data_IF_464907576095
#
_entry.id   IF_464907576095
#
_cell.length_a   1.000
_cell.length_b   1.000
_cell.length_c   1.000
_cell.angle_alpha   90.00
_cell.angle_beta   90.00
_cell.angle_gamma   90.00
#
_symmetry.space_group_name_H-M   'P 1'
#
loop_
_entity.id
_entity.type
_entity.pdbx_description
1 polymer ?
#
# COMPACT_ATOMS: atom_id res chain seq x y z
N UNK A 1 0.73 12.70 -0.66
CA UNK A 1 -0.13 11.94 -1.06
C UNK A 1 -1.34 12.92 -1.54
N UNK A 2 -2.61 12.20 -2.48
CA UNK A 2 -3.67 13.00 -3.37
C UNK A 2 -5.07 13.31 -3.03
N UNK A 3 -5.04 13.93 -2.02
CA UNK A 3 -6.24 13.99 -1.65
C UNK A 3 -6.40 15.68 -0.83
N UNK A 4 -8.05 16.02 -0.08
CA UNK A 4 -8.44 17.20 0.15
C UNK A 4 -8.07 17.50 1.74
N UNK A 5 -7.71 19.04 1.67
CA UNK A 5 -7.65 19.42 3.27
C UNK A 5 -8.46 19.08 4.10
N UNK A 6 -9.76 18.60 4.05
CA UNK A 6 -11.09 18.10 4.62
C UNK A 6 -10.69 16.59 5.12
N UNK A 7 -10.12 15.85 4.03
CA UNK A 7 -9.71 14.39 4.06
C UNK A 7 -8.85 14.32 5.58
N UNK A 8 -7.89 15.11 5.68
CA UNK A 8 -7.05 14.75 6.86
C UNK A 8 -7.34 14.99 7.89
N UNK A 9 -9.04 15.74 8.60
CA UNK A 9 -9.42 15.44 9.80
C UNK A 9 -10.71 14.82 9.90
N UNK A 10 -9.66 13.84 11.20
CA UNK A 10 -10.93 12.38 11.39
C UNK A 10 -11.18 11.77 9.93
N UNK A 11 -9.99 11.41 9.00
CA UNK A 11 -10.69 10.07 8.35
C UNK A 11 -11.12 9.06 9.11
N UNK A 12 -12.19 8.40 8.41
CA UNK A 12 -12.52 6.75 9.32
C UNK A 12 -11.81 5.96 8.74
N UNK A 13 -11.38 5.98 7.52
CA UNK A 13 -10.55 4.93 6.67
C UNK A 13 -9.37 5.66 5.91
N UNK A 14 -8.04 4.62 5.94
CA UNK A 14 -7.14 5.34 5.54
C UNK A 14 -6.18 4.37 4.77
N UNK A 15 -6.73 4.95 3.55
CA UNK A 15 -6.41 3.97 1.91
C UNK A 15 -4.67 4.23 2.14
N UNK A 16 -3.75 2.88 1.87
CA UNK A 16 -2.60 3.34 1.62
C UNK A 16 -2.60 2.49 0.64
N UNK A 17 -1.16 2.72 -0.03
CA UNK A 17 -0.77 1.59 -1.71
C UNK A 17 0.06 2.58 -2.63
N UNK A 18 0.33 2.54 -3.81
CA UNK A 18 1.21 2.79 -4.43
C UNK A 18 0.05 3.65 -5.53
N UNK A 19 0.93 3.53 -6.57
CA UNK A 19 0.56 4.20 -7.74
C UNK A 19 -1.10 3.97 -8.14
N UNK A 20 -2.04 2.78 -7.83
CA UNK A 20 -3.16 2.31 -7.84
C UNK A 20 -4.25 3.09 -6.67
N UNK A 21 -3.42 2.94 -5.40
CA UNK A 21 -4.05 3.64 -4.70
C UNK A 21 -4.29 5.31 -4.66
N UNK A 22 -3.08 6.14 -5.42
CA UNK A 22 -3.45 7.11 -5.86
C UNK A 22 -3.94 7.23 -7.24
N UNK A 23 -4.39 6.21 -7.96
CA UNK A 23 -5.51 6.62 -8.86
C UNK A 23 -4.52 7.10 -10.31
N UNK A 24 -3.53 6.15 -10.51
CA UNK A 24 -2.62 6.98 -11.41
C UNK A 24 -3.37 6.50 -12.99
N UNK A 25 -3.40 7.62 -13.63
CA UNK A 25 -4.08 7.71 -14.97
C UNK A 25 -5.36 8.13 -14.73
N UNK A 26 -6.20 8.36 -13.82
CA UNK A 26 -7.75 8.38 -13.25
C UNK A 26 -7.93 10.02 -12.60
N UNK A 27 -9.21 10.60 -13.33
CA UNK A 27 -9.38 11.73 -12.28
C UNK A 27 -9.61 11.49 -10.64
N UNK A 28 -9.53 12.30 -9.89
CA UNK A 28 -10.09 12.39 -8.56
C UNK A 28 -11.29 11.50 -8.02
N UNK A 29 -12.16 12.15 -8.59
CA UNK A 29 -13.64 11.33 -8.47
C UNK A 29 -13.49 9.77 -9.18
N UNK A 30 -12.52 9.40 -9.80
CA UNK A 30 -12.60 8.09 -10.21
C UNK A 30 -11.40 7.40 -9.64
N UNK A 31 -10.97 7.76 -8.79
CA UNK A 31 -9.89 7.04 -7.86
C UNK A 31 -10.76 5.87 -7.13
N UNK A 32 -10.41 4.99 -6.62
CA UNK A 32 -10.70 3.95 -5.77
C UNK A 32 -11.02 4.13 -4.40
N UNK A 33 -10.64 5.44 -3.81
CA UNK A 33 -10.82 5.63 -2.76
C UNK A 33 -11.82 6.76 -2.63
N UNK A 34 -11.92 7.98 -3.69
CA UNK A 34 -13.17 8.68 -4.03
C UNK A 34 -14.60 8.27 -4.28
N UNK A 35 -14.41 6.52 -4.71
CA UNK A 35 -15.51 6.35 -5.56
C UNK A 35 -16.09 5.30 -4.35
N UNK A 36 -15.16 4.85 -3.04
CA UNK A 36 -14.99 4.31 -1.55
C UNK A 36 -16.45 5.13 -0.84
N UNK A 37 -15.71 6.36 -0.36
CA UNK A 37 -16.53 7.43 -0.37
C UNK A 37 -18.06 7.82 -0.38
N UNK A 38 -17.74 8.08 -1.92
CA UNK A 38 -19.02 8.61 -2.70
C UNK A 38 -20.41 7.21 -2.38
N UNK A 39 -19.64 5.83 -2.11
CA UNK A 39 -20.02 5.01 -1.98
C UNK A 39 -21.17 4.70 -0.58
N UNK A 40 -20.23 4.90 0.30
CA UNK A 40 -20.64 4.61 1.68
C UNK A 40 -20.48 5.51 2.42
N UNK A 41 -20.65 6.98 2.07
CA UNK A 41 -20.71 8.39 2.62
C UNK A 41 -19.60 8.34 4.27
N UNK A 42 -18.48 7.79 3.83
CA UNK A 42 -17.60 7.37 5.02
C UNK A 42 -16.32 7.88 4.48
N UNK A 43 -15.85 9.17 5.41
CA UNK A 43 -15.02 9.71 4.88
C UNK A 43 -13.24 8.74 4.88
N UNK A 44 -12.85 8.94 3.93
CA UNK A 44 -11.94 8.21 3.46
C UNK A 44 -10.37 8.83 2.88
N UNK A 45 -9.03 8.60 3.33
CA UNK A 45 -7.89 9.76 2.94
C UNK A 45 -7.32 8.52 2.21
N UNK A 46 -6.88 9.00 1.12
CA UNK A 46 -6.04 8.50 0.11
C UNK A 46 -4.71 8.83 0.40
N UNK A 47 -3.63 7.91 1.18
CA UNK A 47 -2.42 7.96 1.06
C UNK A 47 -1.74 7.29 0.35
N UNK A 48 -2.08 7.30 -1.26
CA UNK A 48 -1.22 6.59 -1.94
C UNK A 48 -0.37 7.24 -2.43
N UNK A 49 0.94 6.08 -2.68
CA UNK A 49 2.21 7.06 -3.05
C UNK A 49 2.52 6.56 -4.32
N UNK A 50 2.98 6.58 -5.55
CA UNK A 50 3.82 6.41 -6.36
C UNK A 50 5.02 5.86 -6.15
N UNK A 51 5.34 4.70 -6.96
CA UNK A 51 6.83 4.17 -6.33
C UNK A 51 7.33 3.82 -4.72
N UNK A 52 6.28 3.99 -3.87
CA UNK A 52 6.61 3.29 -2.58
C UNK A 52 6.06 1.75 -2.63
N UNK A 53 6.50 1.16 -2.07
CA UNK A 53 6.18 -0.31 -1.59
C UNK A 53 5.87 0.16 -0.28
N UNK A 54 5.39 -0.93 0.34
CA UNK A 54 4.57 -0.88 2.29
C UNK A 54 5.80 -0.40 3.46
N UNK A 55 7.16 -0.74 3.41
CA UNK A 55 8.21 -0.06 4.06
C UNK A 55 7.83 1.50 4.11
N UNK A 56 7.69 2.25 2.98
CA UNK A 56 7.62 3.79 2.70
C UNK A 56 5.94 3.97 3.46
N UNK A 57 5.25 3.68 3.08
CA UNK A 57 3.74 3.50 3.67
C UNK A 57 3.81 3.36 4.57
N UNK A 58 4.11 2.82 5.65
CA UNK A 58 4.08 2.76 6.79
C UNK A 58 4.89 3.41 7.67
N UNK A 59 6.17 4.21 6.88
CA UNK A 59 6.51 5.14 7.66
C UNK A 59 6.37 6.28 7.57
N UNK A 60 5.39 6.69 5.98
CA UNK A 60 4.48 8.17 6.09
C UNK A 60 3.37 8.22 7.08
N UNK A 61 2.66 6.66 7.44
CA UNK A 61 1.62 6.79 8.21
C UNK A 61 1.63 7.03 9.43
N UNK A 62 2.95 6.30 10.26
CA UNK A 62 3.73 7.25 11.20
C UNK A 62 4.50 8.51 11.33
N UNK A 63 4.19 9.05 10.44
CA UNK A 63 4.75 10.16 10.79
C UNK A 63 3.66 11.21 10.24
N UNK A 64 2.26 10.88 10.12
CA UNK A 64 1.26 11.38 9.83
C UNK A 64 0.07 11.02 10.92
N UNK A 65 -0.14 10.07 11.89
CA UNK A 65 -0.77 9.73 12.39
C UNK A 65 -1.12 10.08 13.57
N UNK A 66 -0.26 10.98 13.86
CA UNK A 66 -0.74 11.97 15.01
C UNK A 66 -1.75 13.16 14.77
N UNK A 67 -1.17 13.52 13.38
CA UNK A 67 -1.47 15.29 12.73
C UNK A 67 -3.18 14.77 12.21
N UNK A 68 -3.74 13.70 11.65
CA UNK A 68 -4.70 12.59 11.56
C UNK A 68 -6.08 12.41 12.40
N UNK A 69 -5.35 13.28 13.72
CA UNK A 69 -6.30 12.77 14.96
C UNK A 69 -6.68 11.61 15.23
N UNK A 70 -5.87 9.96 14.79
CA UNK A 70 -6.55 9.00 14.94
C UNK A 70 -6.83 8.30 16.26
N UNK A 71 -7.98 7.91 16.05
CA UNK A 71 -8.32 6.96 17.64
C UNK A 71 -8.99 5.85 17.08
N UNK A 72 -9.93 5.52 16.08
CA UNK A 72 -10.52 4.82 15.34
C UNK A 72 -10.58 4.33 13.72
N UNK A 73 -9.52 4.83 13.14
CA UNK A 73 -9.69 4.48 11.89
C UNK A 73 -9.18 2.89 11.57
N UNK A 74 -10.04 2.57 10.44
CA UNK A 74 -9.07 1.32 9.26
C UNK A 74 -8.15 1.55 8.42
N UNK A 75 -7.36 0.89 8.69
CA UNK A 75 -6.58 0.79 7.53
C UNK A 75 -6.79 -0.33 6.43
N UNK A 76 -6.86 0.68 5.01
CA UNK A 76 -6.91 -0.28 3.86
C UNK A 76 -5.37 -0.59 3.18
N UNK A 77 -4.75 -1.38 3.17
CA UNK A 77 -3.43 -1.54 2.21
C UNK A 77 -3.90 -2.44 1.18
N UNK A 78 -3.83 -1.82 0.05
CA UNK A 78 -4.13 -1.85 -1.33
C UNK A 78 -2.48 -2.34 -1.85
N UNK A 79 -2.15 -3.87 -2.19
CA UNK A 79 -0.56 -4.44 -2.65
C UNK A 79 -0.94 -4.86 -3.85
N UNK A 80 -0.46 -4.29 -4.64
CA UNK A 80 0.35 -4.59 -5.83
C UNK A 80 1.01 -5.67 -6.13
N UNK A 81 1.30 -5.99 -7.61
CA UNK A 81 2.53 -6.64 -7.47
C UNK A 81 3.93 -6.49 -7.08
N UNK A 82 4.24 -5.02 -7.42
CA UNK A 82 5.88 -4.78 -7.26
C UNK A 82 6.26 -4.54 -5.68
N UNK A 83 4.80 -4.82 -4.54
CA UNK A 83 5.04 -4.61 -3.55
C UNK A 83 6.10 -5.94 -2.91
N UNK A 84 5.85 -6.87 -3.62
CA UNK A 84 7.18 -7.93 -3.58
C UNK A 84 7.93 -8.14 -3.60
N UNK A 85 8.60 -6.59 -4.62
CA UNK A 85 10.17 -6.50 -4.81
C UNK A 85 10.59 -4.88 -3.87
N UNK A 86 9.77 -4.03 -4.04
CA UNK A 86 9.55 -2.60 -3.71
C UNK A 86 10.01 -2.53 -2.51
N UNK A 87 9.86 -3.24 -1.59
CA UNK A 87 10.53 -3.37 -0.38
C UNK A 87 11.77 -3.80 -0.11
N UNK A 88 12.24 -4.33 -0.97
CA UNK A 88 13.70 -4.91 -0.63
C UNK A 88 14.79 -3.84 -1.84
N UNK A 89 14.30 -3.83 -3.28
CA UNK A 89 14.11 -2.75 -4.34
C UNK A 89 13.68 -1.82 -4.85
N UNK A 90 13.46 -0.83 -4.40
CA UNK A 90 12.89 0.28 -4.04
C UNK A 90 12.95 1.41 -5.15
N UNK A 91 12.23 1.58 -6.39
CA UNK A 91 12.37 2.15 -7.37
C UNK A 91 13.20 3.43 -7.17
N UNK A 92 13.03 3.91 -5.97
CA UNK A 92 14.10 5.24 -5.90
C UNK A 92 15.17 4.57 -4.89
N UNK A 93 16.40 5.01 -5.22
CA UNK A 93 16.94 4.26 -4.15
C UNK A 93 17.63 4.67 -2.59
N UNK A 94 17.24 5.82 -2.67
CA UNK A 94 17.15 6.44 -1.07
C UNK A 94 16.11 6.37 -0.61
N UNK A 95 15.23 5.67 -0.87
CA UNK A 95 14.25 5.05 0.30
C UNK A 95 14.48 4.11 0.84
N UNK A 96 13.94 4.37 2.10
CA UNK A 96 14.00 2.90 2.93
C UNK A 96 13.33 2.06 2.35
N UNK A 97 14.60 0.67 2.91
CA UNK A 97 14.42 -0.68 2.41
C UNK A 97 14.21 -1.44 3.87
N UNK A 98 14.24 -2.86 3.06
CA UNK A 98 14.55 -4.23 4.20
C UNK A 98 15.87 -4.85 3.57
N UNK A 99 17.26 -5.05 4.65
CA UNK A 99 18.25 -5.55 4.15
C UNK A 99 18.52 -6.20 5.19
N UNK A 100 18.82 -7.31 5.15
CA UNK A 100 19.61 -8.63 6.15
C UNK A 100 20.94 -8.03 7.00
N UNK A 101 20.74 -7.91 7.88
CA UNK A 101 22.11 -7.64 8.90
C UNK A 101 22.24 -8.59 9.64
N UNK A 102 23.33 -9.83 9.04
CA UNK A 102 23.28 -10.86 9.44
C UNK A 102 22.47 -11.56 9.69
N UNK A 103 21.83 -12.39 10.62
CA UNK A 103 20.51 -13.13 10.23
C UNK A 103 19.39 -12.70 10.66
N UNK A 104 19.43 -11.25 10.94
CA UNK A 104 18.44 -10.53 11.23
C UNK A 104 18.17 -9.53 9.82
N UNK A 105 16.31 -9.28 9.60
CA UNK A 105 15.99 -8.22 8.67
C UNK A 105 16.02 -6.98 9.60
N UNK A 106 15.86 -5.81 8.68
CA UNK A 106 16.20 -4.60 9.50
C UNK A 106 15.96 -3.53 8.49
N UNK A 107 15.01 -2.44 8.86
CA UNK A 107 14.60 -1.55 7.98
C UNK A 107 16.58 -0.39 7.88
N UNK A 108 16.73 -0.06 6.52
CA UNK A 108 17.84 0.69 6.30
C UNK A 108 16.95 2.30 6.03
N UNK A 109 17.46 3.29 6.14
CA UNK A 109 16.72 4.56 6.13
C UNK A 109 18.23 5.44 5.52
N UNK A 110 18.62 5.19 4.62
CA UNK A 110 19.91 5.97 3.66
C UNK A 110 18.89 6.87 3.31
N UNK A 111 18.11 8.07 3.62
CA UNK A 111 17.74 9.04 3.13
C UNK A 111 18.20 9.88 4.54
N UNK A 112 17.88 9.54 5.90
CA UNK A 112 18.25 10.12 6.91
C UNK A 112 19.28 10.83 7.13
N UNK A 113 19.83 10.73 6.36
CA UNK A 113 21.72 11.67 6.67
C UNK A 113 21.20 12.63 5.81
N UNK A 114 20.36 12.48 4.53
CA UNK A 114 20.25 13.41 3.48
C UNK A 114 19.42 14.49 4.56
N UNK A 115 18.42 13.66 4.75
CA UNK A 115 17.27 14.77 5.08
C UNK A 115 17.72 15.63 6.46
N UNK A 116 18.29 15.05 7.20
CA UNK A 116 19.34 15.76 8.26
C UNK A 116 19.84 16.92 8.05
N UNK A 117 20.67 16.94 6.71
CA UNK A 117 21.50 17.28 6.54
C UNK A 117 20.36 18.71 5.50
N UNK A 118 19.46 18.53 4.94
CA UNK A 118 18.65 19.41 3.90
C UNK A 118 18.07 20.45 4.75
N UNK A 119 17.40 19.88 6.16
CA UNK A 119 17.00 20.67 7.57
C UNK A 119 18.17 21.33 8.26
N UNK A 120 19.56 21.27 7.95
CA UNK A 120 20.36 22.62 8.27
C UNK A 120 20.91 23.19 7.72
N UNK A 121 21.06 23.01 6.60
CA UNK A 121 21.61 24.13 5.08
C UNK A 121 20.79 25.16 4.89
N UNK A 122 19.28 24.37 4.35
CA UNK A 122 18.05 25.41 3.44
C UNK A 122 16.89 25.34 4.14
N UNK A 123 16.67 26.54 4.45
CA UNK A 123 15.37 27.49 4.86
C UNK A 123 14.68 26.07 6.03
N UNK A 124 14.93 26.34 7.07
CA UNK A 124 14.71 25.53 8.59
C UNK A 124 12.85 25.28 8.59
N UNK A 125 12.85 26.75 8.72
CA UNK A 125 11.60 26.52 7.55
C UNK A 125 10.63 25.92 6.63
N UNK A 126 10.93 25.68 5.75
CA UNK A 126 10.65 24.81 4.62
C UNK A 126 11.11 23.71 5.04
N UNK A 127 11.99 22.93 5.35
CA UNK A 127 12.53 21.70 5.91
C UNK A 127 11.36 21.28 7.47
N UNK A 128 10.89 22.26 8.13
CA UNK A 128 9.67 21.63 8.98
C UNK A 128 8.29 21.37 8.62
N UNK A 129 8.42 21.79 7.54
CA UNK A 129 6.62 21.59 7.29
C UNK A 129 6.67 20.58 6.27
N UNK A 130 7.87 20.39 5.95
CA UNK A 130 8.05 18.60 4.37
C UNK A 130 8.10 17.59 5.15
N UNK A 131 6.89 16.96 5.12
CA UNK A 131 6.80 15.46 6.01
C UNK A 131 8.09 14.26 5.23
N UNK A 132 9.17 14.20 6.18
CA UNK A 132 10.20 13.50 5.97
C UNK A 132 10.01 11.90 4.90
N UNK A 133 9.14 11.65 5.27
CA UNK A 133 8.69 10.14 4.05
C UNK A 133 7.99 10.71 2.99
N UNK A 134 8.01 12.24 2.66
CA UNK A 134 7.00 12.78 1.60
C UNK A 134 7.72 12.27 0.06
N UNK A 135 7.04 12.07 -1.09
CA UNK A 135 7.94 11.98 -2.24
C UNK A 135 8.64 13.83 -2.40
N UNK A 136 7.99 14.48 -2.15
CA UNK A 136 8.24 15.44 -2.30
C UNK A 136 9.89 15.99 -1.27
N UNK A 137 9.64 15.30 -0.21
CA UNK A 137 11.02 15.62 0.58
C UNK A 137 12.31 14.98 -0.42
N UNK A 138 11.92 13.57 -0.32
CA UNK A 138 13.03 12.73 -1.50
C UNK A 138 13.35 13.35 -2.57
N UNK A 139 12.56 14.32 -2.90
CA UNK A 139 12.86 14.99 -4.84
C UNK A 139 13.73 16.06 -3.99
N UNK A 140 13.58 16.57 -3.03
CA UNK A 140 13.92 17.73 -2.23
C UNK A 140 15.64 17.70 -2.14
N UNK A 141 15.83 17.12 -1.77
CA UNK A 141 16.96 15.86 -1.16
C UNK A 141 17.70 15.26 -2.26
N UNK A 142 17.02 14.47 -3.14
CA UNK A 142 18.19 14.41 -4.09
C UNK A 142 18.50 15.41 -5.14
N UNK A 143 17.90 16.30 -5.19
CA UNK A 143 18.75 17.27 -6.22
C UNK A 143 19.48 18.20 -4.77
N UNK A 144 19.34 18.77 -3.79
CA UNK A 144 20.14 19.00 -2.61
C UNK A 144 21.39 18.28 -2.51
N UNK A 145 21.39 16.71 -2.10
CA UNK A 145 22.37 16.13 -2.46
C UNK A 145 23.81 15.81 -3.40
N UNK A 146 23.43 15.98 -4.38
CA UNK A 146 24.10 15.99 -5.75
C UNK A 146 24.62 14.59 -5.76
N UNK A 147 23.40 13.89 -7.09
CA UNK A 147 23.03 12.77 -7.42
C UNK A 147 24.53 11.68 -6.77
N UNK A 148 23.43 11.49 -5.96
CA UNK A 148 23.42 9.78 -5.66
C UNK A 148 24.69 8.66 -5.34
N UNK A 149 26.19 9.43 -5.55
CA UNK A 149 27.56 8.61 -5.49
C UNK A 149 28.20 8.38 -3.96
N UNK A 150 27.57 9.19 -3.36
CA UNK A 150 28.15 9.38 -1.99
C UNK A 150 27.37 8.77 -0.68
N UNK A 151 26.12 8.72 -1.40
CA UNK A 151 25.15 7.77 -0.31
C UNK A 151 25.00 6.77 -0.30
N UNK A 152 25.96 6.21 -1.52
CA UNK A 152 25.86 4.20 -1.28
C UNK A 152 26.97 4.08 -1.00
N UNK A 153 27.37 4.39 0.68
CA UNK A 153 28.96 3.13 0.61
C UNK A 153 28.53 1.99 0.10
N UNK A 154 29.80 1.59 -0.62
CA UNK A 154 30.05 0.32 -1.11
C UNK A 154 30.47 -0.52 0.35
N UNK A 155 29.91 -0.44 1.53
CA UNK A 155 30.44 -1.13 2.93
C UNK A 155 29.48 -2.58 2.81
N UNK A 156 28.47 -2.20 1.91
CA UNK A 156 27.41 -3.43 2.54
C UNK A 156 27.54 -4.63 1.69
N UNK A 157 28.55 -5.49 1.74
CA UNK A 157 28.63 -6.87 0.63
C UNK A 157 27.59 -7.54 0.32
N UNK A 158 27.83 -7.71 -1.38
CA UNK A 158 27.00 -7.90 -1.92
C UNK A 158 26.19 -9.63 -1.10
N UNK A 159 24.76 -9.21 -0.38
CA UNK A 159 23.89 -9.92 0.27
C UNK A 159 24.15 -11.58 -0.86
N UNK A 160 24.44 -12.87 -0.36
CA UNK A 160 24.14 -13.78 -1.41
C UNK A 160 23.04 -13.96 -2.13
N UNK A 161 22.37 -13.73 -3.31
CA UNK A 161 21.29 -13.90 -3.80
C UNK A 161 21.46 -15.08 -4.02
N UNK A 162 20.36 -15.61 -3.11
CA UNK A 162 19.67 -17.04 -3.73
C UNK A 162 17.87 -16.74 -3.99
N UNK A 163 18.04 -17.81 -5.50
CA UNK A 163 16.77 -17.41 -5.51
C UNK A 163 15.60 -18.57 -5.11
N UNK A 164 14.71 -18.32 -5.17
CA UNK A 164 13.76 -19.43 -4.94
C UNK A 164 13.49 -20.22 -5.68
N UNK A 165 12.08 -21.20 -5.89
CA UNK A 165 12.09 -22.20 -7.14
C UNK A 165 11.29 -21.70 -7.79
N UNK A 166 11.10 -20.42 -7.89
CA UNK A 166 9.63 -19.28 -8.68
C UNK A 166 10.19 -18.15 -9.20
N UNK A 167 12.06 -18.15 -9.08
CA UNK A 167 12.92 -17.13 -9.52
C UNK A 167 12.76 -15.91 -9.12
N UNK A 168 12.12 -15.63 -7.22
CA UNK A 168 12.41 -14.76 -6.66
C UNK A 168 13.47 -14.56 -6.47
N UNK A 169 14.52 -13.75 -6.03
CA UNK A 169 15.64 -13.17 -4.77
C UNK A 169 14.84 -13.64 -3.61
N UNK A 170 15.11 -14.57 -2.85
CA UNK A 170 15.18 -14.98 -1.64
C UNK A 170 14.41 -13.88 -0.43
N UNK A 171 15.77 -12.62 -0.46
CA UNK A 171 15.48 -11.35 0.14
C UNK A 171 13.86 -10.42 -0.60
N UNK A 172 13.37 -10.84 -1.37
CA UNK A 172 12.14 -9.98 -1.74
C UNK A 172 10.98 -10.20 -1.33
N UNK A 173 10.70 -11.72 -1.02
CA UNK A 173 9.29 -12.02 -0.24
C UNK A 173 9.78 -12.46 1.19
N UNK A 174 11.13 -12.19 1.71
CA UNK A 174 10.87 -12.49 3.20
C UNK A 174 10.53 -10.39 3.13
N UNK A 175 11.22 -9.93 2.40
CA UNK A 175 11.39 -8.45 2.28
C UNK A 175 9.41 -7.79 2.47
N UNK A 176 8.56 -8.53 1.53
CA UNK A 176 7.61 -8.59 1.54
C UNK A 176 6.72 -8.58 3.08
N UNK A 177 7.05 -10.44 3.67
CA UNK A 177 6.80 -10.45 4.99
C UNK A 177 6.69 -10.06 5.69
N UNK A 178 8.59 -9.29 5.94
CA UNK A 178 8.66 -8.72 6.99
C UNK A 178 8.11 -7.69 7.14
N UNK A 179 7.94 -6.33 6.21
CA UNK A 179 7.14 -4.89 5.92
C UNK A 179 5.28 -5.29 6.31
N UNK A 180 4.81 -6.86 5.89
CA UNK A 180 3.24 -6.94 6.64
C UNK A 180 3.50 -7.26 8.01
N UNK A 181 4.73 -7.85 8.62
CA UNK A 181 4.44 -8.11 9.69
C UNK A 181 4.89 -6.87 10.82
N UNK A 182 5.62 -6.23 10.12
CA UNK A 182 6.08 -4.62 10.86
C UNK A 182 5.18 -3.58 10.53
N UNK A 183 3.83 -3.50 9.39
CA UNK A 183 2.64 -2.90 9.65
C UNK A 183 2.15 -3.28 10.25
N UNK A 184 1.63 -4.53 10.85
CA UNK A 184 0.73 -5.32 11.48
C UNK A 184 0.93 -4.93 12.97
N UNK A 185 1.75 -4.89 13.63
CA UNK A 185 2.39 -4.63 14.53
C UNK A 185 2.84 -3.16 15.00
N UNK A 186 2.86 -2.32 14.41
CA UNK A 186 2.53 -0.87 14.40
C UNK A 186 0.75 -0.51 14.69
N UNK A 187 0.28 -0.85 13.57
CA UNK A 187 -1.11 -0.62 13.41
C UNK A 187 -1.54 -1.56 14.99
N UNK A 188 -1.29 -2.70 15.21
CA UNK A 188 -1.46 -3.47 16.75
C UNK A 188 -1.35 -2.46 18.09
N UNK A 189 0.28 -1.69 18.01
CA UNK A 189 0.63 -1.02 18.82
C UNK A 189 -0.65 0.64 19.01
N UNK A 190 -1.16 0.44 17.87
CA UNK A 190 -1.97 2.13 17.56
C UNK A 190 -3.34 1.52 18.09
N UNK A 191 -3.76 0.11 18.18
CA UNK A 191 -4.98 -0.31 18.23
C UNK A 191 -6.01 -0.44 16.77
N UNK A 192 -5.35 0.03 15.65
CA UNK A 192 -5.54 0.07 14.26
C UNK A 192 -6.07 -1.03 13.85
N UNK A 193 -7.40 -1.31 12.96
CA UNK A 193 -7.55 -2.84 12.38
C UNK A 193 -7.34 -2.45 10.94
N UNK A 194 -6.37 -3.50 10.75
CA UNK A 194 -5.87 -3.52 9.37
C UNK A 194 -6.69 -4.45 8.21
N UNK A 195 -6.72 -4.34 7.01
CA UNK A 195 -7.41 -4.78 6.06
C UNK A 195 -6.82 -4.73 4.73
N UNK A 196 -6.55 -6.05 4.02
CA UNK A 196 -5.16 -5.89 2.70
C UNK A 196 -6.03 -6.29 1.47
N UNK A 197 -5.70 -6.06 0.47
CA UNK A 197 -6.31 -5.56 -0.84
C UNK A 197 -5.48 -5.99 -2.06
N UNK A 198 -5.52 -7.42 -2.47
CA UNK A 198 -4.48 -7.98 -3.47
C UNK A 198 -5.23 -7.21 -4.58
N UNK A 199 -4.07 -6.82 -5.77
CA UNK A 199 -4.44 -6.01 -6.86
C UNK A 199 -3.55 -6.97 -7.90
N UNK A 200 -3.90 -7.49 -8.59
CA UNK A 200 -3.67 -8.94 -9.99
C UNK A 200 -3.11 -7.29 -10.64
N UNK A 201 -1.84 -7.87 -10.98
CA UNK A 201 -1.34 -7.18 -12.49
C UNK A 201 -2.58 -7.96 -14.21
N UNK A 202 -1.96 -6.76 -14.70
CA UNK A 202 -3.13 -7.22 -16.61
C UNK A 202 -2.27 -8.72 -16.55
N UNK A 203 -1.43 -9.52 -16.29
CA UNK A 203 -0.72 -10.27 -16.99
C UNK A 203 -0.93 -11.39 -16.18
N UNK A 204 -2.05 -11.28 -15.00
CA UNK A 204 -1.94 -11.94 -13.63
C UNK A 204 -3.70 -12.35 -13.59
N UNK A 205 -4.29 -12.03 -14.54
CA UNK A 205 -5.74 -12.28 -14.72
C UNK A 205 -5.60 -13.69 -16.02
N UNK A 206 -4.35 -14.32 -15.80
CA UNK A 206 -4.25 -15.34 -16.36
C UNK A 206 -4.05 -16.42 -15.12
N UNK A 207 -4.94 -17.22 -14.39
CA UNK A 207 -4.79 -18.05 -13.20
C UNK A 207 -3.44 -18.77 -13.37
N UNK A 208 -3.26 -19.45 -14.40
CA UNK A 208 -2.15 -19.68 -14.67
C UNK A 208 -0.75 -19.15 -14.13
N UNK A 209 -0.23 -18.04 -13.66
CA UNK A 209 0.43 -17.15 -13.36
C UNK A 209 -0.08 -16.42 -12.25
N UNK A 210 -1.06 -16.72 -11.57
CA UNK A 210 -1.42 -16.04 -9.98
C UNK A 210 -0.13 -16.21 -8.92
N UNK A 211 1.37 -16.18 -9.29
CA UNK A 211 1.97 -16.70 -8.52
C UNK A 211 1.95 -15.59 -7.12
N UNK A 212 1.47 -14.27 -7.38
CA UNK A 212 1.66 -13.38 -6.45
C UNK A 212 0.79 -13.37 -5.37
N UNK A 213 -0.75 -13.20 -5.85
CA UNK A 213 -2.40 -13.47 -5.83
C UNK A 213 -1.87 -14.94 -4.57
N UNK A 214 -1.33 -16.07 -4.92
CA UNK A 214 -1.13 -16.96 -4.14
C UNK A 214 -0.48 -16.85 -2.86
N UNK A 215 0.94 -15.74 -3.48
CA UNK A 215 1.96 -15.69 -2.43
C UNK A 215 0.99 -14.88 -1.28
N UNK A 216 0.70 -13.81 -1.95
CA UNK A 216 -0.39 -12.70 -0.69
C UNK A 216 -1.09 -13.68 0.43
N UNK A 217 -2.21 -14.42 -0.25
CA UNK A 217 -2.93 -15.21 0.33
C UNK A 217 -2.31 -15.85 1.28
N UNK A 218 -1.24 -16.66 1.31
CA UNK A 218 -0.23 -17.56 2.31
C UNK A 218 0.03 -16.35 3.30
N UNK A 219 0.66 -15.27 2.65
CA UNK A 219 1.36 -14.66 4.09
C UNK A 219 -0.04 -13.68 4.41
N UNK A 220 -1.09 -14.10 4.33
CA UNK A 220 -2.05 -12.78 5.35
C UNK A 220 -3.10 -13.87 5.68
N UNK A 221 -2.78 -15.25 5.31
CA UNK A 221 -3.30 -16.52 6.04
C UNK A 221 -2.26 -16.55 7.15
N UNK A 222 -1.14 -16.51 7.26
CA UNK A 222 -0.34 -16.53 8.48
C UNK A 222 0.09 -15.25 9.28
N UNK A 223 -0.34 -14.78 9.04
CA UNK A 223 -0.28 -13.04 9.77
C UNK A 223 -1.56 -12.99 10.53
N UNK A 224 -2.82 -13.59 10.20
CA UNK A 224 -4.02 -13.74 10.58
C UNK A 224 -5.06 -12.19 9.74
N UNK A 225 -4.91 -11.43 8.89
CA UNK A 225 -4.71 -10.44 8.26
C UNK A 225 -6.22 -10.89 7.23
N UNK A 226 -7.24 -10.35 7.57
CA UNK A 226 -8.49 -9.99 7.13
C UNK A 226 -7.81 -9.51 5.27
N UNK A 227 -8.12 -10.43 4.16
CA UNK A 227 -7.73 -10.00 2.91
C UNK A 227 -9.10 -9.89 1.70
N UNK A 228 -8.83 -9.40 0.67
CA UNK A 228 -9.49 -9.31 -0.58
C UNK A 228 -8.80 -9.90 -1.78
N UNK A 229 -8.55 -10.59 -2.27
CA UNK A 229 -8.10 -10.77 -3.96
C UNK A 229 -8.81 -10.67 -5.01
N UNK A 230 -8.59 -9.26 -5.23
CA UNK A 230 -9.34 -8.90 -6.80
C UNK A 230 -9.20 -9.67 -7.93
N UNK A 231 -8.37 -10.81 -8.15
CA UNK A 231 -7.99 -11.61 -9.48
C UNK A 231 -9.24 -12.25 -9.68
N UNK A 232 -9.97 -12.67 -9.10
CA UNK A 232 -11.45 -12.94 -9.54
C UNK A 232 -12.47 -11.71 -10.01
N UNK A 233 -12.56 -10.66 -9.64
CA UNK A 233 -12.65 -10.29 -9.77
C UNK A 233 -12.84 -8.63 -10.96
N UNK A 234 -11.63 -8.88 -11.35
CA UNK A 234 -11.50 -7.57 -12.26
C UNK A 234 -11.12 -8.42 -14.08
N UNK A 235 -10.92 -8.18 -15.06
CA UNK A 235 -11.23 -8.15 -16.45
C UNK A 235 -10.16 -7.97 -17.19
N UNK A 236 -9.49 -8.12 -18.25
CA UNK A 236 -8.67 -6.77 -19.11
C UNK A 236 -9.10 -5.72 -19.18
N UNK A 237 -10.11 -5.66 -19.50
CA UNK A 237 -11.34 -4.17 -19.63
C UNK A 237 -11.02 -3.21 -18.76
N UNK A 238 -10.76 -3.76 -17.56
CA UNK A 238 -10.48 -2.91 -16.26
C UNK A 238 -8.66 -2.19 -16.09
N UNK A 239 -7.99 -2.40 -17.05
CA UNK A 239 -7.19 -1.85 -17.61
C UNK A 239 -6.41 -0.95 -18.30
N UNK A 240 -5.74 0.28 -18.49
CA UNK A 240 -5.03 1.19 -19.49
C UNK A 240 -3.68 -0.54 -20.22
N UNK A 241 -4.57 -0.67 -21.18
CA UNK A 241 -3.34 -1.35 -22.59
C UNK A 241 -1.97 -1.00 -22.19
N UNK A 242 -1.88 0.26 -22.44
CA UNK A 242 -0.42 0.87 -22.27
C UNK A 242 0.60 0.44 -21.13
N UNK A 243 -0.03 0.79 -20.32
CA UNK A 243 1.18 0.77 -19.21
C UNK A 243 0.54 -0.63 -17.95
N UNK A 244 -0.70 -1.14 -17.62
CA UNK A 244 -1.27 -2.14 -17.09
C UNK A 244 -1.74 -1.63 -15.96
N UNK A 245 -2.19 -0.33 -15.99
CA UNK A 245 -2.63 0.81 -14.81
C UNK A 245 -3.63 0.41 -14.83
N UNK A 246 -5.22 0.79 -13.57
CA UNK A 246 -6.52 0.53 -13.91
C UNK A 246 -6.62 1.56 -14.62
N UNK A 247 -7.99 1.73 -15.07
CA UNK A 247 -8.77 2.74 -16.11
C UNK A 247 -9.57 3.03 -15.07
N UNK A 248 -10.77 4.17 -15.25
CA UNK A 248 -11.78 4.15 -14.19
C UNK A 248 -12.53 3.30 -13.94
N UNK A 249 -12.83 2.57 -14.76
CA UNK A 249 -13.68 1.54 -14.65
C UNK A 249 -13.27 0.21 -13.65
N UNK A 250 -11.55 0.11 -13.74
CA UNK A 250 -10.90 -1.05 -13.17
C UNK A 250 -10.86 -0.22 -11.21
N UNK A 251 -11.03 1.09 -11.34
CA UNK A 251 -11.19 1.62 -9.74
C UNK A 251 -12.47 1.56 -9.04
N UNK A 252 -13.62 1.57 -10.30
CA UNK A 252 -14.57 1.40 -9.91
C UNK A 252 -15.24 -0.22 -9.26
N UNK A 253 -14.59 -1.14 -10.05
CA UNK A 253 -14.54 -2.35 -9.52
C UNK A 253 -13.97 -2.81 -8.34
N UNK A 254 -12.83 -1.99 -8.32
CA UNK A 254 -12.16 -2.03 -7.20
C UNK A 254 -13.06 -1.82 -5.82
N UNK A 255 -13.41 -0.50 -6.06
CA UNK A 255 -13.90 0.22 -5.28
C UNK A 255 -15.77 -0.99 -4.75
N UNK A 256 -16.02 -1.52 -5.62
CA UNK A 256 -17.65 -2.15 -4.98
C UNK A 256 -16.83 -3.33 -4.57
N UNK A 257 -16.12 -4.32 -4.67
CA UNK A 257 -15.57 -5.32 -3.54
C UNK A 257 -14.82 -4.92 -2.47
N UNK A 258 -13.98 -3.76 -2.39
CA UNK A 258 -13.72 -3.31 -1.24
C UNK A 258 -15.02 -2.71 -0.54
N UNK A 259 -15.81 -2.25 -0.73
CA UNK A 259 -16.93 -1.99 0.01
C UNK A 259 -17.97 -3.07 0.47
N UNK A 260 -17.73 -4.19 -0.41
CA UNK A 260 -18.26 -5.70 -0.07
C UNK A 260 -17.65 -6.26 1.07
N UNK A 261 -16.30 -6.29 0.55
CA UNK A 261 -15.63 -7.23 1.71
C UNK A 261 -15.80 -6.46 2.88
N UNK A 262 -15.68 -5.35 3.32
CA UNK A 262 -15.09 -4.51 4.69
C UNK A 262 -16.91 -4.41 5.10
N UNK A 263 -17.98 -4.91 4.59
CA UNK A 263 -18.97 -4.84 4.85
C UNK A 263 -19.51 -6.00 5.58
N UNK A 264 -18.87 -7.44 5.27
CA UNK A 264 -18.83 -8.49 5.16
C UNK A 264 -18.02 -9.09 6.45
N UNK A 265 -17.20 -8.09 6.66
CA UNK A 265 -15.84 -8.11 7.66
C UNK A 265 -16.81 -7.47 9.29
N UNK A 266 -17.50 -6.76 8.80
CA UNK A 266 -18.36 -5.99 9.83
C UNK A 266 -17.46 -4.81 10.27
N UNK A 267 -16.24 -3.87 9.11
CA UNK A 267 -15.71 -2.93 8.96
C UNK A 267 -16.41 -1.83 8.96
N UNK A 268 -17.71 -2.14 7.59
CA UNK A 268 -18.55 -0.78 7.51
C UNK A 268 -19.86 -0.90 7.61
N UNK A 269 -20.79 -0.16 8.12
CA UNK A 269 -22.46 -0.66 8.25
C UNK A 269 -22.93 -1.09 7.30
N UNK A 270 -23.58 -1.59 7.28
CA UNK A 270 -24.38 -2.17 6.00
C UNK A 270 -25.42 -1.00 5.57
N UNK A 271 -25.74 -0.12 6.32
CA UNK A 271 -26.87 0.93 5.83
C UNK A 271 -26.33 2.03 5.21
N UNK A 272 -25.33 2.05 5.45
CA UNK A 272 -24.12 3.23 4.49
C UNK A 272 -24.09 2.14 3.33
N UNK A 273 -23.64 1.65 2.74
CA UNK A 273 -23.50 0.79 1.12
C UNK A 273 -24.43 1.03 0.19
N UNK A 274 -24.41 2.20 -0.48
CA UNK A 274 -25.29 2.93 -1.06
C UNK A 274 -25.78 1.50 -2.38
N UNK A 275 -26.83 1.41 -2.48
CA UNK A 275 -27.59 0.52 -3.43
C UNK A 275 -27.25 0.60 -5.03
N UNK A 276 -26.83 1.30 -5.24
CA UNK A 276 -26.18 1.55 -6.38
C UNK A 276 -25.46 1.03 -6.95
N UNK A 277 -24.45 0.91 -5.92
CA UNK A 277 -22.67 0.35 -6.25
C UNK A 277 -22.65 -0.92 -5.25
N UNK A 278 -23.39 -1.65 -4.77
CA UNK A 278 -23.45 -2.78 -4.00
C UNK A 278 -24.02 -4.05 -5.13
N UNK A 279 -24.41 -3.78 -6.37
CA UNK A 279 -25.00 -4.28 -7.56
C UNK A 279 -25.59 -5.53 -7.24
N UNK A 280 -26.28 -6.32 -6.59
CA UNK A 280 -27.28 -7.36 -6.47
C UNK A 280 -28.43 -7.39 -6.73
N UNK A 281 -28.56 -8.02 -8.30
CA UNK A 281 -29.32 -9.12 -8.36
C UNK A 281 -28.92 -10.30 -7.71
N UNK A 282 -30.28 -10.76 -6.79
CA UNK A 282 -29.97 -11.78 -5.87
C UNK A 282 -29.71 -12.85 -7.02
N UNK A 283 -28.24 -13.61 -7.23
CA UNK A 283 -28.18 -15.02 -7.44
C UNK A 283 -28.18 -15.94 -5.87
N UNK A 284 -28.82 -17.02 -6.02
CA UNK A 284 -28.23 -18.12 -5.01
C UNK A 284 -27.02 -18.82 -5.17
N UNK A 285 -26.20 -18.72 -4.32
CA UNK A 285 -24.95 -19.38 -4.80
C UNK A 285 -23.95 -19.17 -5.07
N UNK A 286 -22.89 -18.59 -4.88
CA UNK A 286 -21.91 -19.04 -4.36
C UNK A 286 -21.01 -18.66 -2.97
N UNK A 287 -20.64 -18.97 -2.18
CA UNK A 287 -20.28 -18.56 -1.15
C UNK A 287 -18.61 -17.91 -1.11
N UNK A 288 -18.68 -16.69 -1.12
CA UNK A 288 -17.23 -16.00 -0.89
C UNK A 288 -16.29 -17.01 0.41
N UNK A 289 -15.81 -17.60 0.03
CA UNK A 289 -14.54 -18.36 1.27
C UNK A 289 -13.84 -17.68 1.77
N UNK A 290 -14.68 -16.64 2.99
CA UNK A 290 -14.18 -15.84 4.09
C UNK A 290 -13.40 -17.34 5.26
N UNK A 291 -12.20 -17.45 4.85
CA UNK A 291 -11.40 -17.65 6.10
C UNK A 291 -11.75 -16.81 7.25
N UNK A 292 -12.51 -16.58 8.36
CA UNK A 292 -12.48 -16.68 9.75
C UNK A 292 -11.60 -17.53 10.26
N UNK A 293 -10.31 -16.30 11.21
CA UNK A 293 -9.42 -17.50 12.28
C UNK A 293 -10.54 -16.95 13.13
N UNK A 294 -11.14 -18.49 13.70
CA UNK A 294 -11.96 -18.93 14.82
C UNK A 294 -11.53 -20.41 15.25
N UNK A 295 -11.21 -20.64 16.56
CA UNK A 295 -10.94 -21.96 17.12
C UNK A 295 -9.72 -23.09 17.19
#
# INVERSE_FOLDING_TARGET
FRDDEDSLDKPEFLFLGDSFTFGWGVEENECVVSLFEDATGAKALNMGEPGYGNIQETLLLGQEIESLHAQRQKVILLVYNNDFYDNAGPVFSPFPKVRKKGARLVITDPFEACYRRAQKVHAPSLAKTLSKYSMAAYLVCSLVGGATSDLVSNDEAPIEITYDRFGFELNELEAFEYAMRYLKSVLEDWNLPLYTVYIPGYGELDHSKNQFSKTFEIVMRQLEIPHLDLTDHLSMEDYYRIDGHFNSRGHRTAAEEIVRFLTEAGALEKDRAHPALTGVAPQDGDAARIVTAAE
#
